data_IF_222646764206
#
_entry.id   IF_222646764206
#
_cell.length_a   1.000
_cell.length_b   1.000
_cell.length_c   1.000
_cell.angle_alpha   90.00
_cell.angle_beta   90.00
_cell.angle_gamma   90.00
#
_symmetry.space_group_name_H-M   'P 1'
#
loop_
_entity.id
_entity.type
_entity.pdbx_description
1 polymer ?
#
# COMPACT_ATOMS: atom_id res chain seq x y z
N UNK A 1 31.15 1.41 2.89
CA UNK A 1 30.88 -0.55 2.46
C UNK A 1 29.37 -0.52 2.27
N UNK A 2 28.85 -0.42 1.23
CA UNK A 2 27.83 -0.90 0.41
C UNK A 2 27.09 -1.67 0.52
N UNK A 3 26.48 -2.20 1.89
CA UNK A 3 25.47 -2.96 2.17
C UNK A 3 24.69 -3.54 1.15
N UNK A 4 24.93 -4.14 -0.05
CA UNK A 4 23.59 -4.82 -0.60
C UNK A 4 23.23 -6.37 0.04
N UNK A 5 22.39 -6.58 0.84
CA UNK A 5 21.95 -7.73 1.23
C UNK A 5 20.32 -7.84 0.61
N UNK A 6 20.08 -7.39 -0.95
CA UNK A 6 18.64 -7.37 -1.64
C UNK A 6 18.12 -8.85 -1.44
N UNK A 7 17.10 -9.52 -1.04
CA UNK A 7 16.51 -10.67 -1.15
C UNK A 7 15.07 -10.74 -1.01
N UNK A 8 13.78 -10.12 -1.03
CA UNK A 8 12.25 -11.06 -0.90
C UNK A 8 11.60 -10.50 0.12
N UNK A 9 11.31 -9.29 0.43
CA UNK A 9 9.96 -9.46 0.86
C UNK A 9 9.40 -8.65 1.43
N UNK A 10 8.06 -7.79 1.63
CA UNK A 10 7.93 -6.09 1.74
C UNK A 10 7.43 -5.32 2.86
N UNK A 11 7.78 -7.04 3.68
CA UNK A 11 7.73 -6.82 5.65
C UNK A 11 8.55 -7.21 6.60
N UNK A 12 8.32 -6.27 7.61
CA UNK A 12 9.19 -6.77 8.68
C UNK A 12 10.66 -6.93 8.69
N UNK A 13 11.29 -7.32 7.52
CA UNK A 13 12.95 -7.84 6.76
C UNK A 13 14.05 -6.42 7.89
N UNK A 14 14.46 -6.97 9.12
CA UNK A 14 14.68 -6.45 9.27
C UNK A 14 16.75 -7.00 8.50
N UNK A 15 17.57 -6.15 8.53
CA UNK A 15 18.63 -6.24 8.25
C UNK A 15 19.72 -6.81 9.63
N UNK A 16 18.75 -8.30 10.06
CA UNK A 16 20.05 -7.98 10.65
C UNK A 16 21.33 -8.49 10.37
N UNK A 17 22.52 -8.05 11.20
CA UNK A 17 23.72 -8.23 10.62
C UNK A 17 24.26 -9.59 11.11
N UNK A 18 23.65 -10.37 10.08
CA UNK A 18 24.07 -11.99 11.12
C UNK A 18 25.44 -12.71 9.93
N UNK A 19 26.05 -12.02 9.24
CA UNK A 19 26.81 -12.28 8.13
C UNK A 19 28.14 -11.82 8.62
N UNK A 20 28.94 -12.63 9.93
CA UNK A 20 29.94 -12.51 9.99
C UNK A 20 30.16 -14.20 10.16
N UNK A 21 30.75 -15.03 9.75
CA UNK A 21 31.01 -16.39 9.81
C UNK A 21 31.44 -16.74 11.52
N UNK A 22 31.65 -15.87 12.32
CA UNK A 22 31.97 -15.91 13.69
C UNK A 22 31.09 -15.62 15.06
N UNK A 23 30.26 -14.81 14.75
CA UNK A 23 29.64 -13.98 15.49
C UNK A 23 28.49 -15.45 16.47
N UNK A 24 29.52 -15.52 17.59
CA UNK A 24 28.64 -16.24 18.69
C UNK A 24 27.67 -15.39 19.54
N UNK A 25 27.83 -14.63 19.32
CA UNK A 25 26.82 -13.31 20.32
C UNK A 25 25.76 -13.34 19.99
N UNK A 26 24.36 -12.98 20.75
CA UNK A 26 23.41 -12.63 20.52
C UNK A 26 22.87 -12.01 19.72
N UNK A 27 22.23 -12.21 18.77
CA UNK A 27 21.59 -11.28 18.01
C UNK A 27 20.86 -10.23 18.74
N UNK A 28 21.16 -9.06 18.72
CA UNK A 28 20.55 -8.31 19.17
C UNK A 28 19.13 -7.14 17.99
N UNK A 29 18.40 -6.74 18.64
CA UNK A 29 16.82 -6.48 17.84
C UNK A 29 17.02 -4.88 18.86
N UNK A 30 17.19 -3.55 18.04
CA UNK A 30 17.01 -2.63 18.32
C UNK A 30 15.42 -2.07 18.68
N UNK A 31 15.62 -0.81 19.14
CA UNK A 31 14.02 -0.04 19.02
C UNK A 31 14.43 0.75 17.29
N UNK A 32 15.45 0.98 17.36
CA UNK A 32 15.42 1.40 15.58
C UNK A 32 15.55 0.67 14.36
N UNK A 33 15.51 -0.77 15.18
CA UNK A 33 15.50 -1.78 13.83
C UNK A 33 13.93 -1.93 14.15
N UNK A 34 13.08 -2.23 14.69
CA UNK A 34 11.78 -2.35 15.16
C UNK A 34 10.56 -1.36 14.49
N UNK A 35 11.80 -0.10 14.60
CA UNK A 35 11.07 1.46 13.76
C UNK A 35 11.03 1.06 12.27
N UNK A 36 12.62 0.76 11.56
CA UNK A 36 12.91 0.71 10.54
C UNK A 36 12.20 -0.23 9.99
N UNK A 37 11.76 -1.21 10.76
CA UNK A 37 10.40 -1.96 10.05
C UNK A 37 9.10 -1.61 9.99
N UNK A 38 8.64 -1.39 11.05
CA UNK A 38 7.98 -0.26 10.62
C UNK A 38 7.80 0.66 9.75
N UNK A 39 8.55 1.21 9.27
CA UNK A 39 8.38 2.29 8.16
C UNK A 39 8.91 1.60 7.14
N UNK A 40 9.36 0.15 6.81
CA UNK A 40 9.54 -0.16 5.50
C UNK A 40 7.85 -0.41 5.13
N UNK A 41 7.16 -1.46 5.89
CA UNK A 41 6.17 -1.70 5.96
C UNK A 41 4.93 -0.98 5.80
N UNK A 42 4.89 0.32 6.30
CA UNK A 42 4.29 1.72 5.72
C UNK A 42 4.77 2.24 4.92
N UNK A 43 5.92 2.36 4.32
CA UNK A 43 6.14 3.11 3.24
C UNK A 43 6.05 1.92 2.00
N UNK A 44 6.04 0.46 1.93
CA UNK A 44 5.54 -0.52 0.86
C UNK A 44 3.80 -0.60 0.59
N UNK A 45 3.11 -0.33 1.72
CA UNK A 45 1.46 -0.05 1.91
C UNK A 45 1.45 1.35 1.42
N UNK A 46 1.73 2.25 1.76
CA UNK A 46 1.49 3.52 1.35
C UNK A 46 2.16 3.86 -0.10
N UNK A 47 2.19 3.05 -0.75
CA UNK A 47 2.67 3.69 -2.15
C UNK A 47 1.51 2.60 -2.97
N UNK A 48 1.43 1.60 -2.33
CA UNK A 48 0.26 0.62 -2.73
C UNK A 48 -1.14 1.63 -2.45
N UNK A 49 -1.83 2.43 -1.81
CA UNK A 49 -2.64 3.19 -1.68
C UNK A 49 -2.47 4.71 -2.63
N UNK A 50 -1.34 5.37 -2.93
CA UNK A 50 -1.33 6.08 -4.13
C UNK A 50 -1.25 5.39 -5.61
N UNK A 51 -1.16 4.29 -5.72
CA UNK A 51 -1.36 3.49 -7.29
C UNK A 51 -3.18 3.04 -6.75
N UNK A 52 -3.80 3.04 -5.81
CA UNK A 52 -5.68 2.82 -5.80
C UNK A 52 -6.04 3.90 -5.90
N UNK A 53 -5.11 5.77 -5.35
CA UNK A 53 -6.28 6.60 -5.98
C UNK A 53 -5.94 7.22 -7.21
N UNK A 54 -4.64 6.31 -7.65
CA UNK A 54 -4.20 6.92 -9.42
C UNK A 54 -4.95 5.86 -10.25
N UNK A 55 -5.13 4.95 -9.58
CA UNK A 55 -6.09 3.46 -10.14
C UNK A 55 -7.76 4.01 -10.31
N UNK A 56 -8.19 4.58 -9.17
CA UNK A 56 -9.42 5.03 -9.02
C UNK A 56 -9.63 6.10 -9.95
N UNK A 57 -8.62 7.24 -10.11
CA UNK A 57 -9.25 8.31 -11.06
C UNK A 57 -9.17 8.12 -12.42
N UNK A 58 -8.83 6.84 -13.01
CA UNK A 58 -8.85 6.72 -14.10
C UNK A 58 -10.21 5.88 -14.38
N UNK A 59 -10.65 5.24 -13.40
CA UNK A 59 -12.22 4.94 -13.30
C UNK A 59 -13.13 5.71 -13.57
N UNK A 60 -12.90 7.01 -12.87
CA UNK A 60 -13.97 8.04 -12.91
C UNK A 60 -13.35 9.28 -14.58
N UNK A 61 -12.48 9.13 -14.84
CA UNK A 61 -12.10 9.94 -16.14
C UNK A 61 -12.82 9.18 -17.43
N UNK A 62 -14.05 7.82 -17.27
CA UNK A 62 -14.65 7.42 -18.38
C UNK A 62 -13.14 6.57 -19.37
N UNK A 63 -12.36 6.25 -18.76
CA UNK A 63 -11.21 5.85 -19.49
C UNK A 63 -9.89 6.36 -20.19
N UNK A 64 -11.03 8.00 -20.33
CA UNK A 64 -9.33 8.85 -21.06
C UNK A 64 -8.76 8.61 -20.25
N UNK A 65 -7.38 8.70 -20.68
CA UNK A 65 -6.18 8.45 -20.41
C UNK A 65 -5.70 9.50 -19.57
N UNK A 66 -5.96 9.90 -18.11
CA UNK A 66 -4.94 10.64 -18.20
C UNK A 66 -3.95 10.17 -17.74
N UNK A 67 -2.65 10.67 -18.35
CA UNK A 67 -1.38 9.72 -18.16
C UNK A 67 -1.04 9.43 -17.17
N UNK A 68 -1.07 8.83 -16.40
CA UNK A 68 -0.26 8.90 -15.09
C UNK A 68 0.55 7.63 -14.96
N UNK A 69 1.47 7.86 -14.83
CA UNK A 69 2.71 6.32 -15.24
C UNK A 69 1.64 5.80 -13.50
N UNK A 70 1.84 4.64 -14.62
CA UNK A 70 1.25 3.61 -14.03
C UNK A 70 -0.18 3.33 -13.52
N UNK A 71 -0.95 3.50 -14.31
CA UNK A 71 -2.73 3.39 -14.79
C UNK A 71 -3.17 1.77 -14.14
N UNK A 72 -2.65 1.10 -13.43
CA UNK A 72 -2.78 -0.20 -12.30
C UNK A 72 -2.78 0.03 -11.04
N UNK A 73 -3.60 -1.10 -10.43
CA UNK A 73 -3.27 -0.82 -8.93
C UNK A 73 -1.71 -2.14 -9.18
N UNK A 74 -1.30 -1.55 -7.99
CA UNK A 74 0.88 -2.11 -7.94
C UNK A 74 0.31 -2.34 -6.99
N UNK A 75 1.02 -3.53 -6.70
CA UNK A 75 1.09 -4.24 -5.42
C UNK A 75 2.59 -5.04 -5.32
N UNK A 76 3.22 -4.92 -4.54
CA UNK A 76 4.95 -5.59 -4.60
C UNK A 76 4.89 -6.08 -3.24
N UNK A 77 5.42 -7.62 -4.03
CA UNK A 77 6.01 -8.36 -2.99
C UNK A 77 7.64 -8.51 -2.90
N UNK A 78 7.70 -7.68 -3.69
CA UNK A 78 9.64 -7.62 -3.49
C UNK A 78 10.33 -6.19 -2.40
N UNK A 79 11.13 -6.02 -2.20
CA UNK A 79 11.86 -4.61 -1.45
C UNK A 79 11.03 -3.75 -1.43
N UNK A 80 11.59 -2.56 -1.88
CA UNK A 80 11.53 -1.15 -2.00
C UNK A 80 12.48 -1.10 -3.03
N UNK A 81 11.90 -0.24 -4.20
CA UNK A 81 12.65 -0.21 -5.36
C UNK A 81 12.93 -1.46 -6.35
N UNK A 82 12.26 -2.33 -6.17
CA UNK A 82 12.07 -3.12 -7.58
C UNK A 82 10.46 -3.10 -8.19
N UNK A 83 10.29 -3.43 -9.30
CA UNK A 83 9.37 -3.34 -9.74
C UNK A 83 8.45 -4.08 -9.38
N UNK A 84 6.49 -3.49 -9.02
CA UNK A 84 5.89 -4.28 -8.38
C UNK A 84 5.46 -5.35 -9.38
N UNK A 85 5.31 -6.68 -7.94
CA UNK A 85 5.26 -8.07 -8.20
C UNK A 85 3.81 -8.59 -8.94
N UNK A 86 2.78 -7.60 -9.09
CA UNK A 86 1.64 -7.76 -9.57
C UNK A 86 0.93 -6.01 -10.04
N UNK A 87 0.65 -6.11 -11.31
CA UNK A 87 -0.02 -5.13 -11.88
C UNK A 87 -1.52 -5.35 -12.27
N UNK A 88 -2.32 -4.74 -11.65
CA UNK A 88 -3.59 -5.02 -12.34
C UNK A 88 -4.25 -3.83 -13.00
N UNK A 89 -4.79 -3.77 -14.38
CA UNK A 89 -5.22 -2.98 -14.94
C UNK A 89 -6.70 -3.07 -15.26
N UNK A 90 -7.76 -1.91 -14.65
CA UNK A 90 -8.71 -2.05 -14.61
C UNK A 90 -9.79 -1.94 -16.08
N UNK A 91 -10.49 -3.50 -16.17
CA UNK A 91 -11.57 -3.25 -16.81
C UNK A 91 -12.67 -2.66 -17.01
N UNK A 92 -12.98 -2.31 -18.15
CA UNK A 92 -14.85 -2.27 -17.97
C UNK A 92 -15.79 -2.46 -17.15
N UNK A 93 -15.79 -3.89 -17.07
CA UNK A 93 -17.00 -5.03 -17.01
C UNK A 93 -18.06 -4.47 -15.58
N UNK A 94 -17.94 -3.53 -15.22
CA UNK A 94 -18.69 -3.29 -13.58
C UNK A 94 -20.00 -3.08 -14.06
N UNK A 95 -20.94 -3.61 -13.38
CA UNK A 95 -22.31 -3.38 -13.35
C UNK A 95 -22.90 -2.97 -12.09
N UNK A 96 -23.40 -1.94 -12.42
CA UNK A 96 -24.61 -0.83 -11.28
C UNK A 96 -25.49 -1.92 -11.14
N UNK A 97 -26.34 -1.76 -9.48
CA UNK A 97 -27.03 -2.23 -8.82
C UNK A 97 -27.70 -1.29 -8.05
N UNK A 98 -29.11 -1.02 -8.59
CA UNK A 98 -29.84 0.05 -7.87
C UNK A 98 -30.36 -0.35 -6.17
N UNK A 99 -30.13 -1.14 -6.12
CA UNK A 99 -30.58 -1.86 -4.41
C UNK A 99 -29.07 -1.78 -3.25
N UNK A 100 -28.07 -1.68 -4.49
CA UNK A 100 -26.87 -1.15 -3.05
C UNK A 100 -26.18 0.29 -3.41
N UNK A 101 -26.38 0.95 -4.63
CA UNK A 101 -26.14 2.69 -4.95
C UNK A 101 -24.53 1.92 -5.45
N UNK A 102 -24.39 0.84 -5.75
CA UNK A 102 -22.77 0.55 -6.35
C UNK A 102 -22.81 -0.50 -7.73
N UNK A 103 -21.22 -0.27 -8.11
CA UNK A 103 -21.04 -1.05 -9.46
C UNK A 103 -20.22 -2.20 -8.96
N UNK A 104 -20.24 -3.04 -9.07
CA UNK A 104 -19.74 -4.54 -9.12
C UNK A 104 -18.91 -5.33 -9.90
N UNK A 105 -17.77 -5.30 -9.74
CA UNK A 105 -16.32 -5.16 -10.54
C UNK A 105 -16.53 -6.83 -10.62
N UNK A 106 -16.12 -7.50 -11.51
CA UNK A 106 -15.49 -8.90 -11.54
C UNK A 106 -14.19 -8.82 -10.90
N UNK A 107 -13.99 -9.99 -10.39
CA UNK A 107 -12.76 -10.00 -9.64
C UNK A 107 -11.45 -10.34 -10.31
N UNK A 108 -10.45 -9.74 -10.22
CA UNK A 108 -9.21 -10.32 -11.18
C UNK A 108 -8.23 -11.18 -10.50
N UNK A 109 -8.07 -12.46 -11.14
CA UNK A 109 -6.66 -13.20 -9.95
C UNK A 109 -5.67 -13.16 -11.01
N UNK A 110 -4.44 -13.47 -10.03
CA UNK A 110 -2.72 -13.33 -10.63
C UNK A 110 -2.20 -13.89 -9.43
N UNK A 111 -0.94 -14.41 -9.78
CA UNK A 111 -0.27 -15.61 -8.85
C UNK A 111 -0.78 -15.82 -7.45
N UNK A 112 -2.30 -16.00 -7.38
CA UNK A 112 -3.43 -16.71 -5.87
C UNK A 112 -3.23 -15.58 -5.69
N UNK A 113 -3.16 -14.17 -5.90
CA UNK A 113 -3.77 -13.10 -5.35
C UNK A 113 -5.41 -12.69 -6.22
N UNK A 114 -6.47 -12.27 -5.44
CA UNK A 114 -7.51 -11.78 -5.99
C UNK A 114 -7.82 -10.68 -5.65
N UNK A 115 -8.27 -9.69 -6.41
CA UNK A 115 -8.41 -8.32 -6.80
C UNK A 115 -10.10 -8.24 -6.63
N UNK A 116 -10.95 -7.73 -5.73
CA UNK A 116 -12.17 -7.35 -5.53
C UNK A 116 -12.55 -5.89 -5.59
N UNK A 117 -12.97 -5.59 -6.52
CA UNK A 117 -13.71 -4.05 -6.37
C UNK A 117 -14.80 -3.73 -6.72
N UNK A 118 -15.28 -2.73 -6.15
CA UNK A 118 -16.66 -2.26 -6.00
C UNK A 118 -16.51 -0.74 -5.91
N UNK A 119 -18.27 0.30 -6.32
CA UNK A 119 -17.80 1.95 -6.22
C UNK A 119 -19.26 2.28 -6.08
N UNK A 120 -19.22 3.40 -5.89
CA UNK A 120 -20.57 4.22 -5.88
C UNK A 120 -20.07 5.71 -6.30
N UNK A 121 -21.22 6.38 -6.91
CA UNK A 121 -21.31 7.71 -7.18
C UNK A 121 -22.41 8.16 -6.46
N UNK A 122 -21.88 9.45 -6.16
CA UNK A 122 -22.57 10.38 -5.12
C UNK A 122 -23.09 11.89 -5.47
N UNK A 123 -24.32 12.20 -5.44
CA UNK A 123 -24.70 13.91 -5.58
C UNK A 123 -24.27 14.63 -4.32
N UNK A 124 -23.97 15.84 -4.43
CA UNK A 124 -24.66 16.40 -3.54
C UNK A 124 -25.45 16.05 -2.38
N UNK A 125 -26.05 15.55 -2.51
CA UNK A 125 -26.91 15.03 -1.50
C UNK A 125 -27.17 13.92 -1.30
N UNK A 126 -26.15 13.31 -1.60
CA UNK A 126 -25.44 11.48 -1.43
C UNK A 126 -26.23 10.58 -1.81
N UNK A 127 -27.25 11.18 -2.99
CA UNK A 127 -27.99 10.11 -3.61
C UNK A 127 -27.03 9.46 -5.01
N UNK A 128 -27.11 8.21 -4.86
CA UNK A 128 -26.00 7.24 -5.84
C UNK A 128 -26.64 7.53 -7.26
N UNK A 129 -25.84 7.38 -8.08
CA UNK A 129 -25.74 7.79 -9.49
C UNK A 129 -25.39 6.48 -10.10
N UNK A 130 -26.23 6.46 -10.94
CA UNK A 130 -25.56 4.92 -12.29
C UNK A 130 -24.43 5.12 -12.71
N UNK A 131 -24.22 6.41 -12.86
CA UNK A 131 -22.77 6.62 -13.67
C UNK A 131 -22.71 8.35 -13.45
N UNK A 132 -20.85 8.36 -13.47
CA UNK A 132 -20.40 9.72 -13.32
C UNK A 132 -21.09 10.39 -14.39
N UNK A 133 -20.74 11.68 -14.08
CA UNK A 133 -21.24 12.56 -14.31
C UNK A 133 -20.70 14.01 -13.70
N UNK A 134 -19.70 15.05 -14.38
CA UNK A 134 -19.16 16.12 -14.21
C UNK A 134 -19.65 17.36 -13.69
N UNK A 135 -20.71 17.51 -13.82
CA UNK A 135 -21.95 18.70 -13.46
C UNK A 135 -22.99 18.25 -11.95
N UNK A 136 -23.06 16.70 -11.90
CA UNK A 136 -24.04 16.32 -10.40
C UNK A 136 -23.14 15.25 -9.48
N UNK A 137 -21.97 14.37 -9.98
CA UNK A 137 -21.10 13.84 -8.92
C UNK A 137 -20.17 14.78 -8.09
N UNK A 138 -20.72 14.67 -6.86
CA UNK A 138 -20.04 15.83 -5.39
C UNK A 138 -19.06 14.36 -5.29
N UNK A 139 -19.33 13.12 -5.18
CA UNK A 139 -17.94 12.18 -4.48
C UNK A 139 -18.34 10.94 -4.87
N UNK A 140 -17.03 9.53 -4.91
CA UNK A 140 -17.28 8.83 -5.34
C UNK A 140 -16.69 8.05 -4.00
N UNK A 141 -17.26 6.47 -3.80
CA UNK A 141 -16.47 5.83 -2.79
C UNK A 141 -15.62 4.60 -3.49
N UNK A 142 -14.59 4.07 -3.68
CA UNK A 142 -14.03 3.04 -3.80
C UNK A 142 -14.14 1.81 -2.89
N UNK A 143 -14.05 0.68 -3.15
CA UNK A 143 -13.72 -0.23 -2.17
C UNK A 143 -13.12 -0.85 -2.84
N UNK A 144 -11.71 -1.34 -2.56
CA UNK A 144 -11.12 -2.43 -3.14
C UNK A 144 -10.19 -3.75 -2.16
N UNK A 145 -10.80 -4.73 -2.07
CA UNK A 145 -10.01 -5.92 -1.34
C UNK A 145 -9.32 -7.12 -2.30
N UNK A 146 -8.07 -7.28 -1.49
CA UNK A 146 -7.11 -8.33 -2.57
C UNK A 146 -6.59 -9.35 -1.15
N UNK A 147 -7.38 -10.14 -1.66
CA UNK A 147 -6.61 -11.53 -0.62
C UNK A 147 -6.24 -12.83 -1.64
N UNK A 148 -5.70 -13.97 -1.12
CA UNK A 148 -5.07 -14.57 -1.17
C UNK A 148 -3.85 -15.45 -0.60
N UNK A 149 -3.26 -16.51 -1.44
CA UNK A 149 -1.94 -16.76 -1.04
C UNK A 149 -0.96 -16.93 -2.61
N UNK A 150 -0.62 -16.25 -2.13
CA UNK A 150 0.76 -16.03 -3.48
C UNK A 150 1.87 -17.01 -3.02
N UNK A 151 2.30 -18.37 -3.89
CA UNK A 151 3.28 -19.38 -3.75
C UNK A 151 4.38 -18.92 -4.46
N UNK A 152 5.83 -18.82 -3.94
CA UNK A 152 6.78 -18.41 -4.53
C UNK A 152 7.52 -20.17 -4.27
N UNK A 153 8.72 -20.35 -5.04
CA UNK A 153 9.43 -21.72 -4.90
C UNK A 153 10.49 -21.49 -3.76
N UNK A 154 10.82 -20.49 -2.68
CA UNK A 154 11.07 -20.30 -1.34
C UNK A 154 10.44 -20.15 -0.04
N UNK A 155 8.95 -20.24 -0.47
CA UNK A 155 7.92 -20.06 0.39
C UNK A 155 6.55 -19.77 -0.27
N UNK A 156 6.01 -18.67 0.71
CA UNK A 156 4.48 -18.29 0.81
C UNK A 156 4.11 -17.28 1.56
N UNK A 157 3.18 -16.18 0.76
CA UNK A 157 2.82 -15.56 1.62
C UNK A 157 1.11 -14.96 1.63
N UNK A 158 0.48 -15.16 2.38
CA UNK A 158 -1.17 -14.67 2.74
C UNK A 158 -1.04 -13.64 2.70
N UNK A 159 -1.84 -13.34 2.02
CA UNK A 159 -2.74 -11.51 1.76
C UNK A 159 -4.03 -11.43 2.01
N UNK A 160 -4.67 -10.39 2.80
CA UNK A 160 -5.68 -9.65 3.31
C UNK A 160 -5.94 -8.67 3.05
N UNK A 161 -6.13 -7.68 2.36
CA UNK A 161 -5.95 -6.32 2.53
C UNK A 161 -7.55 -5.66 2.22
N UNK A 162 -7.99 -4.53 2.60
CA UNK A 162 -9.16 -3.90 2.60
C UNK A 162 -8.55 -2.82 2.53
N UNK A 163 -9.91 -1.83 1.50
CA UNK A 163 -10.11 -0.13 1.47
C UNK A 163 -10.80 0.10 1.32
N UNK A 164 -11.54 1.39 1.79
CA UNK A 164 -12.64 2.01 1.21
C UNK A 164 -12.68 3.37 1.63
N UNK A 165 -12.14 3.81 0.53
CA UNK A 165 -11.87 5.51 0.34
C UNK A 165 -12.87 6.22 -0.92
N UNK A 166 -13.06 7.32 0.21
CA UNK A 166 -13.89 8.06 -0.50
C UNK A 166 -13.19 9.47 -1.02
N UNK A 167 -13.13 9.77 -2.53
CA UNK A 167 -12.97 11.05 -3.08
C UNK A 167 -14.26 11.67 -3.24
N UNK A 168 -13.74 13.13 -2.90
CA UNK A 168 -14.75 14.47 -3.04
C UNK A 168 -14.16 15.56 -3.83
N UNK A 169 -14.70 16.56 -3.92
CA UNK A 169 -14.00 17.60 -5.17
C UNK A 169 -14.81 17.48 -6.86
N UNK A 170 -15.46 16.41 -6.93
CA UNK A 170 -15.52 16.08 -8.03
C UNK A 170 -16.89 16.77 -8.97
N UNK A 171 -17.79 17.44 -8.75
CA UNK A 171 -18.61 18.43 -8.83
C UNK A 171 -17.77 19.92 -9.32
N UNK A 172 -18.31 19.59 -11.02
CA UNK A 172 -17.89 21.11 -11.76
C UNK A 172 -16.66 20.71 -12.32
N UNK A 173 -15.81 21.88 -13.07
CA UNK A 173 -14.32 22.29 -13.36
C UNK A 173 -13.57 21.80 -12.24
N UNK A 174 -13.06 20.05 -12.00
CA UNK A 174 -12.23 19.89 -11.32
C UNK A 174 -10.80 20.17 -11.46
N UNK A 175 -10.03 20.92 -10.52
CA UNK A 175 -8.71 20.95 -10.49
C UNK A 175 -8.12 20.27 -9.20
N UNK A 176 -8.94 19.89 -8.34
CA UNK A 176 -8.02 18.76 -7.54
C UNK A 176 -9.23 17.99 -6.63
N UNK A 177 -8.69 17.27 -6.71
CA UNK A 177 -9.66 15.96 -5.41
C UNK A 177 -8.86 15.44 -4.30
N UNK A 178 -10.28 15.44 -3.29
CA UNK A 178 -9.70 15.38 -2.12
C UNK A 178 -9.78 13.88 -1.47
N UNK A 179 -9.22 12.33 -0.81
CA UNK A 179 -9.30 11.32 -0.50
C UNK A 179 -9.08 11.30 1.34
N UNK A 180 -10.05 10.88 1.60
CA UNK A 180 -10.56 10.08 3.07
C UNK A 180 -11.08 8.90 2.95
N UNK A 181 -10.14 8.09 3.99
CA UNK A 181 -10.90 6.75 4.22
C UNK A 181 -10.22 5.92 5.14
N UNK A 182 -10.62 4.73 4.79
CA UNK A 182 -9.89 3.60 6.04
C UNK A 182 -9.84 2.24 5.44
N UNK A 183 -8.85 1.26 6.09
CA UNK A 183 -8.55 0.31 5.72
C UNK A 183 -8.16 -0.59 6.19
N UNK A 184 -8.04 -2.12 6.02
CA UNK A 184 -6.78 -3.03 7.13
C UNK A 184 -6.28 -4.23 6.07
N UNK A 185 -4.86 -4.38 6.90
CA UNK A 185 -4.03 -5.28 6.47
C UNK A 185 -4.14 -6.04 7.09
N UNK A 186 -3.94 -7.73 6.83
CA UNK A 186 -3.67 -8.84 7.55
C UNK A 186 -2.60 -9.86 6.89
N UNK A 187 -1.76 -9.85 6.80
CA UNK A 187 -0.56 -10.19 5.81
C UNK A 187 0.15 -11.11 6.84
N UNK A 188 0.77 -12.47 6.17
CA UNK A 188 2.10 -12.74 6.73
C UNK A 188 2.61 -14.09 5.78
N UNK A 189 3.35 -14.61 5.95
CA UNK A 189 4.37 -15.75 5.47
C UNK A 189 5.25 -16.35 5.90
N UNK A 190 6.19 -17.05 4.71
CA UNK A 190 7.26 -17.73 5.29
C UNK A 190 8.28 -17.61 3.66
N UNK A 191 9.56 -17.98 4.36
CA UNK A 191 10.47 -18.17 3.50
C UNK A 191 11.66 -18.95 3.38
N UNK A 192 11.63 -19.53 2.88
CA UNK A 192 13.09 -20.84 3.43
C UNK A 192 13.81 -21.17 2.16
N UNK A 193 15.15 -20.93 2.74
CA UNK A 193 16.29 -20.96 1.94
C UNK A 193 17.31 -22.28 2.82
N UNK A 194 18.01 -22.80 1.87
CA UNK A 194 18.42 -23.82 2.13
C UNK A 194 19.31 -23.63 3.93
N UNK A 195 19.42 -22.72 4.26
CA UNK A 195 20.02 -22.50 6.10
C UNK A 195 19.17 -21.53 6.72
N UNK A 196 17.64 -21.01 5.91
CA UNK A 196 17.20 -19.44 6.85
C UNK A 196 15.81 -19.85 6.53
N UNK A 197 15.03 -20.09 7.66
CA UNK A 197 13.62 -20.09 7.29
C UNK A 197 13.48 -18.34 8.05
N UNK A 198 12.70 -17.45 7.52
CA UNK A 198 11.88 -16.37 8.31
C UNK A 198 10.93 -16.80 7.87
N UNK A 199 9.78 -16.30 9.23
CA UNK A 199 8.25 -15.95 9.30
C UNK A 199 7.95 -15.43 9.69
N UNK A 200 6.63 -14.25 9.01
CA UNK A 200 5.94 -12.92 9.39
C UNK A 200 5.09 -12.96 9.69
N UNK A 201 4.22 -12.12 10.08
CA UNK A 201 2.94 -11.57 10.53
C UNK A 201 2.97 -10.17 11.05
N UNK A 202 1.81 -8.84 9.83
CA UNK A 202 1.47 -7.96 10.04
C UNK A 202 0.01 -7.67 10.04
N UNK A 203 -0.33 -7.32 10.65
CA UNK A 203 -1.96 -6.49 11.10
C UNK A 203 -1.70 -4.84 10.87
N UNK A 204 -2.50 -3.92 9.50
CA UNK A 204 -2.00 -2.63 9.78
C UNK A 204 -4.07 -2.11 9.58
N UNK A 205 -4.09 -1.39 10.53
CA UNK A 205 -5.25 0.00 10.44
C UNK A 205 -4.89 1.16 9.77
N UNK A 206 -5.05 1.61 8.79
CA UNK A 206 -4.75 2.71 8.08
C UNK A 206 -6.12 3.58 8.42
N UNK A 207 -5.40 5.15 8.30
CA UNK A 207 -6.74 5.58 7.86
C UNK A 207 -5.80 7.04 7.16
N UNK A 208 -6.36 7.19 5.78
CA UNK A 208 -6.07 8.34 4.97
C UNK A 208 -6.74 9.64 5.41
N UNK A 209 -6.61 10.56 5.28
CA UNK A 209 -6.36 11.85 6.24
C UNK A 209 -6.25 13.10 4.74
N UNK A 210 -7.06 13.87 4.46
CA UNK A 210 -7.07 14.68 3.54
C UNK A 210 -6.11 14.82 2.50
N UNK A 211 -5.72 13.43 1.71
CA UNK A 211 -5.39 13.70 0.81
C UNK A 211 -5.56 13.98 -0.67
N UNK A 212 -4.98 15.76 -0.61
CA UNK A 212 -5.26 16.28 -1.73
C UNK A 212 -4.39 15.93 -3.02
N UNK A 213 -5.03 15.48 -4.34
CA UNK A 213 -4.35 15.35 -5.30
C UNK A 213 -4.74 16.57 -6.39
N UNK A 214 -3.85 17.21 -7.07
CA UNK A 214 -4.13 18.41 -8.09
C UNK A 214 -3.85 17.38 -9.71
N UNK A 215 -5.54 18.08 -10.58
CA UNK A 215 -5.29 17.85 -11.72
C UNK A 215 -4.85 18.81 -12.70
N UNK A 216 -4.59 18.48 -13.60
CA UNK A 216 -3.75 17.15 -14.00
C UNK A 216 -3.26 16.13 -13.56
N UNK A 217 -3.81 15.10 -13.69
CA UNK A 217 -2.28 13.83 -12.41
C UNK A 217 -1.15 14.06 -13.34
N UNK A 218 -1.19 13.73 -14.72
CA UNK A 218 0.40 13.85 -15.54
C UNK A 218 0.72 15.13 -15.05
N UNK A 219 0.56 16.34 -14.72
CA UNK A 219 1.34 17.38 -14.18
C UNK A 219 1.30 17.48 -13.00
N UNK A 220 0.66 16.91 -11.83
CA UNK A 220 0.57 16.52 -10.69
C UNK A 220 0.58 15.19 -9.74
N UNK A 221 1.85 14.31 -10.40
CA UNK A 221 1.51 13.28 -9.97
C UNK A 221 1.48 12.58 -8.79
N UNK A 222 2.17 14.05 -7.30
CA UNK A 222 1.99 13.45 -5.72
C UNK A 222 1.38 14.50 -5.35
N UNK A 223 0.73 13.15 -4.38
CA UNK A 223 -0.43 14.18 -3.42
C UNK A 223 0.45 15.38 -2.66
N UNK A 224 -0.13 16.66 -3.35
CA UNK A 224 -0.04 18.12 -2.57
C UNK A 224 -0.15 17.92 -1.13
N UNK A 225 -1.07 17.87 -0.38
CA UNK A 225 -1.15 17.67 0.99
C UNK A 225 -1.80 16.38 1.84
N UNK A 226 -2.20 16.25 3.22
CA UNK A 226 -2.66 15.20 3.87
C UNK A 226 -1.95 14.00 4.40
N UNK A 227 -2.40 13.37 4.57
CA UNK A 227 -1.56 11.98 5.39
C UNK A 227 -2.22 11.05 5.46
N UNK A 228 -1.47 9.72 5.37
CA UNK A 228 -1.45 8.23 5.46
C UNK A 228 -1.22 7.95 6.97
N UNK A 229 -1.71 7.42 7.86
CA UNK A 229 -1.62 7.07 9.45
C UNK A 229 -2.16 5.48 9.19
N UNK A 230 -1.19 5.05 9.57
CA UNK A 230 -0.78 3.65 9.94
C UNK A 230 -0.38 3.07 11.38
N UNK A 231 -1.44 2.60 11.66
CA UNK A 231 -1.28 1.08 13.21
C UNK A 231 -0.75 -0.21 12.81
N UNK A 232 0.42 -0.72 12.97
CA UNK A 232 1.27 -1.34 12.49
C UNK A 232 1.41 -2.49 13.77
N UNK A 233 0.68 -3.81 13.89
CA UNK A 233 1.56 -4.85 14.92
C UNK A 233 1.88 -5.74 13.80
N UNK A 234 3.29 -6.56 14.56
CA UNK A 234 3.43 -7.99 14.03
C UNK A 234 3.78 -8.39 14.54
N UNK A 235 4.77 -9.82 13.72
CA UNK A 235 5.55 -10.79 15.02
C UNK A 235 6.43 -11.09 13.80
N UNK A 236 7.69 -11.06 13.22
CA UNK A 236 8.77 -12.03 12.51
C UNK A 236 9.74 -13.04 13.51
N UNK A 237 10.14 -13.68 12.74
CA UNK A 237 10.98 -14.73 13.20
C UNK A 237 11.74 -14.92 12.18
N UNK A 238 13.33 -14.93 12.64
CA UNK A 238 14.47 -15.28 12.11
C UNK A 238 15.05 -17.36 12.33
N UNK A 239 15.08 -18.21 11.96
CA UNK A 239 15.69 -19.29 12.49
C UNK A 239 17.04 -20.17 11.19
N UNK A 240 17.74 -20.11 11.81
CA UNK A 240 19.47 -20.69 11.08
C UNK A 240 20.08 -21.70 11.82
N UNK A 241 19.56 -22.88 11.42
CA UNK A 241 20.32 -24.32 12.30
C UNK A 241 19.54 -24.43 12.88
N UNK A 242 19.82 -24.21 14.48
CA UNK A 242 18.85 -24.98 15.31
C UNK A 242 18.89 -23.55 16.50
N UNK A 243 19.48 -22.30 16.35
CA UNK A 243 19.32 -20.77 16.56
C UNK A 243 18.05 -20.42 15.62
N UNK A 244 16.82 -20.02 16.56
CA UNK A 244 15.78 -18.87 16.20
C UNK A 244 15.27 -17.92 17.27
N UNK A 245 14.94 -16.74 16.72
CA UNK A 245 14.99 -15.53 17.23
C UNK A 245 13.52 -15.12 16.53
N UNK A 246 12.94 -13.98 17.32
CA UNK A 246 11.30 -13.32 17.07
C UNK A 246 11.49 -11.97 17.97
N UNK A 247 10.68 -11.25 17.23
CA UNK A 247 10.55 -10.17 17.56
C UNK A 247 9.09 -9.68 17.00
N UNK A 248 8.62 -8.61 17.73
CA UNK A 248 7.01 -7.89 17.53
C UNK A 248 7.57 -5.97 17.39
N UNK A 249 6.68 -5.96 16.68
CA UNK A 249 6.40 -4.54 15.88
C UNK A 249 5.13 -4.32 16.84
N UNK A 250 5.10 -2.77 17.40
CA UNK A 250 3.60 -2.18 17.06
C UNK A 250 4.18 -0.98 17.51
N UNK A 251 3.43 -0.63 16.23
CA UNK A 251 4.64 1.56 15.65
C UNK A 251 2.85 1.70 15.16
N UNK A 252 2.36 3.63 15.09
CA UNK A 252 2.01 4.50 14.70
C UNK A 252 2.94 4.97 13.75
N UNK A 253 2.86 4.71 12.33
CA UNK A 253 3.65 5.69 11.20
C UNK A 253 2.65 6.22 10.53
N UNK A 254 3.32 7.79 11.19
CA UNK A 254 2.38 9.04 9.84
C UNK A 254 3.12 9.29 8.66
N UNK A 255 2.83 8.90 7.48
CA UNK A 255 3.11 9.47 6.03
C UNK A 255 2.52 10.94 6.25
N UNK A 256 3.22 11.98 5.82
CA UNK A 256 3.03 13.42 5.58
C UNK A 256 3.27 13.94 3.74
N UNK A 257 1.94 14.28 3.04
CA UNK A 257 2.27 15.06 1.53
C UNK A 257 2.67 16.50 1.81
N UNK A 258 3.47 16.88 0.89
CA UNK A 258 3.58 18.13 0.71
C UNK A 258 3.73 18.51 -1.26
N UNK A 259 3.32 18.03 -1.85
CA UNK A 259 3.03 18.29 -3.21
C UNK A 259 4.35 17.68 -3.65
N UNK A 260 5.36 16.70 -3.55
CA UNK A 260 6.47 16.53 -3.83
C UNK A 260 6.58 15.16 -4.11
N UNK A 261 7.53 14.53 -4.77
CA UNK A 261 7.90 12.80 -4.60
C UNK A 261 8.05 12.09 -3.69
N UNK A 262 8.98 13.25 -2.10
CA UNK A 262 9.81 12.77 -1.03
C UNK A 262 8.48 13.51 0.00
N UNK A 263 7.95 12.23 0.57
CA UNK A 263 6.84 12.78 1.86
C UNK A 263 7.54 12.59 3.11
N UNK A 264 7.46 12.93 4.22
CA UNK A 264 7.80 13.32 5.70
C UNK A 264 6.78 11.55 6.43
N UNK A 265 8.21 10.88 6.86
CA UNK A 265 7.67 9.80 7.26
C UNK A 265 7.35 10.13 9.03
N UNK A 266 6.84 9.62 9.93
CA UNK A 266 7.24 9.77 11.31
C UNK A 266 6.89 8.42 11.93
N UNK A 267 7.93 7.97 12.82
CA UNK A 267 7.66 6.58 13.98
C UNK A 267 8.46 7.34 15.25
N UNK A 268 7.26 7.13 16.02
CA UNK A 268 7.99 7.87 17.81
C UNK A 268 8.19 9.06 17.09
N UNK A 269 10.06 9.45 17.54
CA UNK A 269 10.90 10.33 17.64
C UNK A 269 11.86 10.29 16.23
N UNK A 270 11.36 9.44 15.51
CA UNK A 270 12.34 9.20 14.17
C UNK A 270 11.74 9.91 13.11
N UNK A 271 12.47 10.17 11.92
CA UNK A 271 11.76 10.88 10.99
C UNK A 271 12.56 9.71 9.77
N UNK A 272 12.16 9.66 8.49
CA UNK A 272 12.86 9.27 7.35
C UNK A 272 11.40 10.19 6.22
N UNK A 273 12.73 9.90 5.01
CA UNK A 273 12.06 10.21 3.88
C UNK A 273 11.61 9.34 2.69
N UNK A 274 10.34 9.37 2.50
CA UNK A 274 10.03 8.38 1.78
C UNK A 274 9.95 8.80 0.13
N UNK A 275 10.16 8.28 -0.85
CA UNK A 275 10.61 8.83 -2.56
C UNK A 275 9.11 7.71 -2.76
N UNK A 276 7.93 8.53 -3.04
CA UNK A 276 6.44 7.75 -3.48
C UNK A 276 6.86 7.23 -4.86
N UNK A 277 8.04 7.44 -5.48
CA UNK A 277 8.36 6.19 -6.56
C UNK A 277 8.71 5.31 -6.77
N UNK A 278 9.75 5.07 -5.44
CA UNK A 278 9.74 3.47 -5.50
C UNK A 278 9.67 3.09 -4.21
N UNK A 279 9.33 3.71 -3.36
CA UNK A 279 8.71 3.40 -2.32
C UNK A 279 9.38 3.22 -0.98
N UNK A 280 10.98 3.75 -1.25
CA UNK A 280 12.02 3.30 -0.31
C UNK A 280 11.85 4.31 0.62
N UNK A 281 11.51 4.30 1.60
CA UNK A 281 11.84 4.90 2.64
C UNK A 281 13.79 5.07 3.45
N UNK A 282 14.57 6.26 3.35
CA UNK A 282 15.71 6.87 3.96
C UNK A 282 15.52 7.67 5.24
N UNK A 283 16.19 7.04 6.37
CA UNK A 283 16.41 7.66 7.75
C UNK A 283 17.34 8.99 7.51
N UNK A 284 16.34 10.55 8.06
CA UNK A 284 16.91 11.38 8.06
C UNK A 284 18.05 11.69 8.88
#
# INVERSE_FOLDING_TARGET
MKRSLLLGAPMLVLMVAACSSDSTGPISITAADINQAAVISASDATAEDVSILSASDMTMSGGAVQNVVGGSLMLSRTPSGATPSYAWTFGTGCTYSASTGRFSCPPMTDGGLTLNRDYGFFDANQAAQSAYSASTTASANFHVNVAGVHVATAGADTVNRDRSLTVSGLAGAETSRTWNGTGTRNDGGYRQETDVKRNYHTTDAVTVSNVVVNLPRSSNPWPMSGSITRQISGTASVSKAEVSKSFAVSRTVTITFNGTQYATVTVGSDTYTLDLSTGVATKN
#
